data_IF_002872893063
#
_entry.id   IF_002872893063
#
_cell.length_a   1.000
_cell.length_b   1.000
_cell.length_c   1.000
_cell.angle_alpha   90.00
_cell.angle_beta   90.00
_cell.angle_gamma   90.00
#
_symmetry.space_group_name_H-M   'P 1'
#
loop_
_entity.id
_entity.type
_entity.pdbx_description
1 polymer ?
#
# COMPACT_ATOMS: atom_id res chain seq x y z
N UNK A 1 11.71 -10.06 2.02
CA UNK A 1 10.21 -11.11 2.57
C UNK A 1 10.12 -10.38 3.51
N UNK A 2 8.53 -9.66 3.89
CA UNK A 2 8.20 -9.06 4.42
C UNK A 2 7.64 -9.88 5.47
N UNK A 3 8.46 -9.04 6.94
CA UNK A 3 8.60 -9.95 8.10
C UNK A 3 7.14 -10.78 8.85
N UNK A 4 6.28 -9.67 8.64
CA UNK A 4 4.94 -10.47 8.96
C UNK A 4 4.72 -11.85 8.02
N UNK A 5 4.54 -11.76 6.81
CA UNK A 5 4.43 -13.55 6.20
C UNK A 5 5.44 -14.30 6.66
N UNK A 6 7.29 -14.47 6.81
CA UNK A 6 8.01 -14.80 7.19
C UNK A 6 7.19 -15.71 8.60
N UNK A 7 7.11 -14.86 9.91
CA UNK A 7 6.32 -15.57 11.19
C UNK A 7 5.23 -16.09 10.87
N UNK A 8 4.18 -15.54 10.35
CA UNK A 8 3.13 -16.74 9.73
C UNK A 8 3.36 -17.48 9.07
N UNK A 9 4.38 -18.16 7.90
CA UNK A 9 4.93 -19.24 7.39
C UNK A 9 5.44 -20.00 8.61
N UNK A 10 6.19 -19.70 9.21
CA UNK A 10 6.87 -20.94 10.60
C UNK A 10 6.09 -20.87 11.25
N UNK A 11 4.94 -20.16 11.66
CA UNK A 11 3.95 -20.97 12.99
C UNK A 11 3.27 -22.02 11.97
N UNK A 12 2.41 -21.27 11.00
CA UNK A 12 1.62 -22.83 10.47
C UNK A 12 2.65 -23.27 9.61
N UNK A 13 3.71 -23.30 9.49
CA UNK A 13 4.53 -24.64 8.95
C UNK A 13 4.10 -24.56 7.11
N UNK A 14 4.22 -23.21 6.59
CA UNK A 14 3.80 -22.92 5.45
C UNK A 14 4.74 -23.28 3.83
N UNK A 15 4.93 -23.28 3.05
CA UNK A 15 5.68 -22.95 2.21
C UNK A 15 5.54 -21.79 1.06
N UNK A 16 6.06 -20.76 1.45
CA UNK A 16 5.67 -20.09 0.88
C UNK A 16 6.35 -19.50 -0.42
N UNK A 17 5.71 -19.34 -1.32
CA UNK A 17 6.52 -18.61 -2.84
C UNK A 17 5.73 -17.17 -3.05
N UNK A 18 7.13 -16.07 -3.38
CA UNK A 18 6.51 -15.12 -3.73
C UNK A 18 6.69 -14.92 -5.30
N UNK A 19 5.52 -14.12 -5.60
CA UNK A 19 5.47 -14.19 -6.89
C UNK A 19 5.49 -12.12 -7.16
N UNK A 20 6.01 -11.04 -7.87
CA UNK A 20 5.87 -10.02 -7.76
C UNK A 20 4.78 -9.54 -9.18
N UNK A 21 3.91 -8.69 -8.92
CA UNK A 21 2.71 -8.71 -10.05
C UNK A 21 3.41 -7.93 -11.03
N UNK A 22 3.60 -7.54 -12.22
CA UNK A 22 4.15 -6.96 -13.44
C UNK A 22 4.27 -5.54 -13.48
N UNK A 23 2.51 -5.15 -13.11
CA UNK A 23 1.98 -3.64 -13.57
C UNK A 23 2.03 -2.71 -12.04
N UNK A 24 2.34 -3.57 -10.60
CA UNK A 24 1.93 -2.91 -9.57
C UNK A 24 1.36 -2.19 -9.03
N UNK A 25 0.27 -2.77 -9.72
CA UNK A 25 -1.36 -2.37 -9.56
C UNK A 25 -2.20 -3.50 -8.51
N UNK A 26 -2.95 -2.96 -8.08
CA UNK A 26 -3.53 -3.62 -7.04
C UNK A 26 -4.90 -4.06 -7.82
N UNK A 27 -5.44 -3.75 -9.00
CA UNK A 27 -6.15 -4.35 -9.32
C UNK A 27 -7.68 -3.51 -9.51
N UNK A 28 -8.11 -3.30 -10.90
CA UNK A 28 -9.90 -2.77 -11.35
C UNK A 28 -10.94 -4.12 -11.53
N UNK A 29 -11.83 -3.59 -12.17
CA UNK A 29 -12.85 -4.32 -12.61
C UNK A 29 -12.58 -3.49 -14.22
N UNK A 30 -12.38 -4.61 -15.11
CA UNK A 30 -11.94 -4.21 -16.54
C UNK A 30 -12.14 -5.14 -17.68
N UNK A 31 -13.50 -5.24 -18.21
CA UNK A 31 -14.40 -5.85 -19.33
C UNK A 31 -14.73 -7.34 -18.11
N UNK A 32 -15.28 -7.14 -17.25
CA UNK A 32 -15.77 -8.15 -15.99
C UNK A 32 -14.82 -9.34 -15.63
N UNK A 33 -12.99 -8.69 -15.30
CA UNK A 33 -12.32 -9.51 -15.12
C UNK A 33 -11.55 -8.60 -14.21
N UNK A 34 -10.78 -9.02 -13.09
CA UNK A 34 -9.99 -8.12 -12.18
C UNK A 34 -8.38 -8.00 -13.00
N UNK A 35 -7.76 -7.20 -12.68
CA UNK A 35 -6.39 -6.99 -13.29
C UNK A 35 -5.94 -6.54 -12.10
N UNK A 36 -4.12 -6.70 -11.97
CA UNK A 36 -3.51 -6.66 -11.13
C UNK A 36 -3.70 -7.71 -9.75
N UNK A 37 -3.12 -7.52 -8.68
CA UNK A 37 -2.80 -8.43 -7.91
C UNK A 37 -4.15 -8.90 -7.58
N UNK A 38 -5.53 -8.30 -7.13
CA UNK A 38 -6.72 -8.98 -7.15
C UNK A 38 -7.15 -9.56 -8.17
N UNK A 39 -6.84 -9.32 -8.86
CA UNK A 39 -7.05 -10.07 -10.31
C UNK A 39 -6.36 -11.54 -10.69
N UNK A 40 -5.23 -11.88 -10.43
CA UNK A 40 -4.31 -12.68 -9.65
C UNK A 40 -4.88 -13.96 -8.64
N UNK A 41 -5.50 -13.07 -8.05
CA UNK A 41 -6.03 -13.77 -6.82
C UNK A 41 -7.42 -14.36 -7.67
N UNK A 42 -7.88 -13.34 -8.46
CA UNK A 42 -9.83 -13.92 -9.06
C UNK A 42 -9.20 -15.18 -9.78
N UNK A 43 -8.46 -15.06 -10.47
CA UNK A 43 -8.00 -16.06 -11.47
C UNK A 43 -7.36 -17.21 -11.06
N UNK A 44 -7.01 -17.59 -9.62
CA UNK A 44 -6.23 -18.45 -9.22
C UNK A 44 -5.02 -18.53 -9.34
N UNK A 45 -4.31 -16.96 -9.58
CA UNK A 45 -3.19 -17.72 -9.92
C UNK A 45 -2.17 -16.99 -8.88
N UNK A 46 -2.44 -16.42 -8.22
CA UNK A 46 -2.05 -16.76 -6.43
C UNK A 46 -3.18 -16.80 -5.16
N UNK A 47 -2.59 -17.24 -4.11
CA UNK A 47 -3.28 -17.92 -2.85
C UNK A 47 -3.75 -16.50 -1.34
N UNK A 48 -2.98 -15.84 -1.62
CA UNK A 48 -2.40 -15.06 -0.67
C UNK A 48 -2.02 -13.53 -1.30
N UNK A 49 -2.33 -12.19 -0.92
CA UNK A 49 -2.07 -11.11 -1.41
C UNK A 49 -1.45 -10.19 -0.13
N UNK A 50 -0.31 -9.82 -0.10
CA UNK A 50 0.15 -9.21 1.16
C UNK A 50 0.29 -7.80 0.36
N UNK A 51 -0.39 -6.70 0.67
CA UNK A 51 -0.32 -5.51 0.81
C UNK A 51 -0.83 -4.88 1.55
N UNK A 52 -0.69 -3.21 1.04
CA UNK A 52 -1.65 -2.23 2.24
C UNK A 52 -2.86 -1.87 1.53
N UNK A 53 -3.99 -3.04 1.44
CA UNK A 53 -5.02 -3.21 1.19
C UNK A 53 -6.05 -2.94 1.65
N UNK A 54 -7.24 -1.51 1.08
CA UNK A 54 -8.86 -1.33 2.04
C UNK A 54 -9.43 -2.47 1.86
N UNK A 55 -10.11 -3.16 2.52
CA UNK A 55 -11.13 -4.13 2.29
C UNK A 55 -12.34 -3.05 1.56
N UNK A 56 -12.58 -3.86 0.64
CA UNK A 56 -13.49 -3.36 -0.37
C UNK A 56 -15.09 -4.22 -0.98
N UNK A 57 -16.10 -3.91 -0.87
CA UNK A 57 -17.08 -4.99 -1.08
C UNK A 57 -16.71 -5.86 -2.25
N UNK A 58 -16.52 -5.21 -3.21
CA UNK A 58 -16.33 -5.59 -4.48
C UNK A 58 -15.40 -7.24 -4.60
N UNK A 59 -14.54 -7.09 -3.51
CA UNK A 59 -13.14 -7.98 -3.61
C UNK A 59 -14.02 -9.26 -2.41
N UNK A 60 -14.94 -8.86 -1.63
CA UNK A 60 -15.58 -9.37 -0.61
C UNK A 60 -16.74 -11.05 -1.65
N UNK A 61 -17.25 -10.92 -3.05
CA UNK A 61 -17.29 -11.90 -3.91
C UNK A 61 -16.63 -12.70 -3.98
N UNK A 62 -15.14 -12.67 -3.73
CA UNK A 62 -14.01 -13.59 -3.95
C UNK A 62 -13.25 -13.83 -3.54
N UNK A 63 -12.52 -12.88 -2.56
CA UNK A 63 -11.77 -13.24 -1.45
C UNK A 63 -11.90 -12.95 0.28
N UNK A 64 -11.38 -13.16 1.12
CA UNK A 64 -11.49 -12.94 2.51
C UNK A 64 -10.60 -12.23 2.84
N UNK A 65 -10.78 -11.11 3.90
CA UNK A 65 -9.85 -10.13 4.83
C UNK A 65 -9.85 -11.11 5.63
N UNK A 66 -8.32 -11.09 5.65
CA UNK A 66 -7.75 -11.27 7.82
C UNK A 66 -8.94 -9.72 8.46
N UNK A 67 -8.61 -10.51 10.27
CA UNK A 67 -8.42 -8.71 10.74
C UNK A 67 -7.73 -7.64 10.02
N UNK A 68 -8.27 -6.71 10.45
CA UNK A 68 -7.07 -5.62 9.94
C UNK A 68 -5.60 -5.32 10.72
N UNK A 69 -4.86 -5.81 10.14
CA UNK A 69 -3.10 -5.73 10.68
C UNK A 69 -2.94 -4.21 11.07
N UNK A 70 -2.79 -3.56 10.49
CA UNK A 70 -2.92 -2.02 10.73
C UNK A 70 -4.70 -1.27 10.31
N UNK A 71 -4.28 -0.29 10.89
CA UNK A 71 -5.27 0.93 11.09
C UNK A 71 -4.99 2.07 10.60
N UNK A 72 -5.25 2.35 9.25
CA UNK A 72 -4.61 3.92 8.70
C UNK A 72 -5.31 4.83 8.69
N UNK A 73 -4.88 6.37 9.10
CA UNK A 73 -5.93 7.38 9.04
C UNK A 73 -4.96 7.77 8.02
N UNK A 74 -6.38 8.36 7.32
CA UNK A 74 -5.87 9.39 6.02
C UNK A 74 -5.47 10.82 6.32
N UNK A 75 -4.49 11.35 6.12
CA UNK A 75 -4.04 12.65 5.92
C UNK A 75 -3.58 13.15 4.70
N UNK A 76 -3.55 14.49 5.43
CA UNK A 76 -3.09 15.67 3.92
C UNK A 76 -2.11 15.72 4.05
N UNK A 77 -0.75 15.49 3.18
CA UNK A 77 0.53 15.79 3.39
C UNK A 77 0.62 16.95 2.41
N UNK A 78 1.52 18.17 3.06
CA UNK A 78 1.77 19.37 2.18
C UNK A 78 3.06 19.78 2.00
N UNK A 79 3.86 20.41 0.99
CA UNK A 79 5.29 19.92 1.24
C UNK A 79 5.42 21.75 1.75
N UNK A 80 6.63 21.36 3.00
CA UNK A 80 6.95 21.98 4.03
C UNK A 80 8.15 23.22 3.05
N UNK A 81 7.18 24.81 3.26
CA UNK A 81 8.11 25.62 2.48
C UNK A 81 9.42 25.62 3.54
N UNK A 82 10.58 25.72 2.37
CA UNK A 82 11.85 26.55 3.26
C UNK A 82 11.76 27.56 3.05
N UNK A 83 11.82 28.16 4.47
CA UNK A 83 12.46 29.51 4.68
C UNK A 83 14.02 29.55 4.29
N UNK A 84 14.19 29.72 2.61
CA UNK A 84 15.75 30.35 2.81
C UNK A 84 16.06 31.36 3.50
N UNK A 85 16.55 31.62 4.33
CA UNK A 85 17.02 32.75 5.40
C UNK A 85 17.62 33.91 4.52
N UNK A 86 16.83 34.85 3.53
CA UNK A 86 17.10 35.62 2.48
C UNK A 86 18.71 36.26 3.20
N UNK A 87 19.51 36.79 2.62
CA UNK A 87 20.90 37.42 3.20
C UNK A 87 20.04 38.71 3.25
N UNK A 88 19.11 39.19 3.27
CA UNK A 88 18.55 40.62 3.12
C UNK A 88 18.06 40.55 4.36
N UNK A 89 17.56 39.87 5.28
CA UNK A 89 16.88 40.10 6.72
C UNK A 89 18.10 40.43 7.56
N UNK A 90 19.10 40.68 7.55
CA UNK A 90 20.27 41.38 8.38
C UNK A 90 20.04 43.14 8.15
N UNK A 91 19.53 43.27 6.70
CA UNK A 91 19.23 44.73 7.06
C UNK A 91 17.81 44.97 7.31
N UNK A 92 16.76 43.86 7.41
CA UNK A 92 15.44 44.36 7.76
C UNK A 92 15.42 44.59 9.22
N UNK A 93 16.49 44.82 9.74
CA UNK A 93 16.73 45.43 11.30
C UNK A 93 16.88 46.68 11.55
N UNK A 94 17.82 47.19 9.97
CA UNK A 94 18.26 48.53 10.25
C UNK A 94 17.15 49.74 9.59
N UNK A 95 16.02 49.42 8.42
CA UNK A 95 14.83 50.19 8.08
C UNK A 95 14.54 50.98 9.39
N UNK A 96 14.23 51.87 9.49
CA UNK A 96 13.65 52.87 10.58
C UNK A 96 11.90 52.69 10.78
#
# INVERSE_FOLDING_TARGET
MPAIMQAVAEWMNLNVTYAREPGDDYGTLVNNTYTGMCGRLFRNEADIILNPLLPRDDFHEFAYFTHPIIFEAFTILSGKKKQEGGLFLYFSVLEP
#
